data_IF_526030854839
#
_entry.id   IF_526030854839
#
_cell.length_a   1.000
_cell.length_b   1.000
_cell.length_c   1.000
_cell.angle_alpha   90.00
_cell.angle_beta   90.00
_cell.angle_gamma   90.00
#
_symmetry.space_group_name_H-M   'P 1'
#
loop_
_entity.id
_entity.type
_entity.pdbx_description
1 polymer ?
#
# COMPACT_ATOMS: atom_id res chain seq x y z
N UNK A 1 1.53 68.65 -2.10
CA UNK A 1 2.06 67.30 -1.02
C UNK A 1 0.42 66.87 -1.04
N UNK A 2 0.43 65.44 -1.57
CA UNK A 2 -0.45 64.41 -1.63
C UNK A 2 0.29 63.93 -1.23
N UNK A 3 0.27 62.56 -0.01
CA UNK A 3 1.04 61.79 -0.37
C UNK A 3 -0.31 60.33 -0.33
N UNK A 4 0.25 59.46 -1.42
CA UNK A 4 -1.06 58.20 -1.20
C UNK A 4 -0.89 56.78 -0.72
N UNK A 5 -0.59 57.49 1.07
CA UNK A 5 -0.22 55.92 1.76
C UNK A 5 -1.60 55.25 2.43
N UNK A 6 -2.22 55.16 2.05
CA UNK A 6 -3.82 54.36 2.44
C UNK A 6 -4.64 53.13 1.18
N UNK A 7 -4.43 53.35 0.08
CA UNK A 7 -4.70 52.31 -0.57
C UNK A 7 -4.09 50.48 -0.38
N UNK A 8 -2.71 50.70 -0.33
CA UNK A 8 -1.92 49.15 -0.19
C UNK A 8 -1.78 48.45 0.79
N UNK A 9 -2.40 48.92 2.22
CA UNK A 9 -2.77 48.64 3.39
C UNK A 9 -4.10 47.43 2.99
N UNK A 10 -5.07 48.15 2.78
CA UNK A 10 -6.48 47.24 2.73
C UNK A 10 -6.55 46.29 1.54
N UNK A 11 -5.59 46.30 0.36
CA UNK A 11 -5.36 45.22 -0.85
C UNK A 11 -4.48 44.06 -0.06
N UNK A 12 -3.33 44.11 0.88
CA UNK A 12 -2.98 43.19 1.76
C UNK A 12 -3.42 42.34 2.39
N UNK A 13 -4.36 43.40 3.45
CA UNK A 13 -5.43 42.79 4.32
C UNK A 13 -6.69 41.99 4.02
N UNK A 14 -6.82 42.27 2.55
CA UNK A 14 -7.68 41.43 2.37
C UNK A 14 -7.39 40.21 1.34
N UNK A 15 -6.01 39.87 0.90
CA UNK A 15 -5.73 38.91 0.33
C UNK A 15 -5.17 37.94 1.60
N UNK A 16 -4.70 38.83 2.65
CA UNK A 16 -4.14 38.28 4.24
C UNK A 16 -5.41 37.82 4.71
N UNK A 17 -6.60 38.45 4.85
CA UNK A 17 -7.84 37.69 5.14
C UNK A 17 -7.95 36.58 4.24
N UNK A 18 -8.43 36.83 2.72
CA UNK A 18 -8.85 35.44 2.11
C UNK A 18 -7.69 34.30 2.16
N UNK A 19 -6.85 34.34 1.86
CA UNK A 19 -5.85 33.23 2.79
C UNK A 19 -5.46 32.82 3.59
N UNK A 20 -6.09 33.40 4.69
CA UNK A 20 -6.59 32.82 5.82
C UNK A 20 -8.02 32.22 6.08
N UNK A 21 -8.89 32.61 5.49
CA UNK A 21 -10.58 31.87 5.53
C UNK A 21 -10.55 30.64 4.20
N UNK A 22 -9.51 30.54 3.77
CA UNK A 22 -8.81 29.54 2.41
C UNK A 22 -8.00 28.40 3.20
N UNK A 23 -7.01 28.71 4.39
CA UNK A 23 -6.28 27.91 4.87
C UNK A 23 -7.32 27.20 6.34
N UNK A 24 -8.19 28.17 6.91
CA UNK A 24 -9.09 27.68 7.97
C UNK A 24 -10.16 27.01 7.24
N UNK A 25 -10.43 27.75 6.41
CA UNK A 25 -11.39 26.64 5.24
C UNK A 25 -11.24 25.37 4.97
N UNK A 26 -9.72 24.66 4.30
CA UNK A 26 -9.20 23.84 3.88
C UNK A 26 -8.80 22.92 5.38
N UNK A 27 -8.98 23.49 6.49
CA UNK A 27 -8.46 23.39 8.04
C UNK A 27 -9.67 22.37 8.48
N UNK A 28 -10.67 23.32 8.16
CA UNK A 28 -12.12 22.52 8.86
C UNK A 28 -12.74 21.56 7.51
N UNK A 29 -12.53 21.79 6.49
CA UNK A 29 -13.04 20.49 5.37
C UNK A 29 -12.25 19.48 5.72
N UNK A 30 -11.24 19.35 6.04
CA UNK A 30 -10.19 19.11 6.74
C UNK A 30 -9.96 17.73 8.05
N UNK A 31 -10.19 18.76 8.96
CA UNK A 31 -10.65 18.32 10.38
C UNK A 31 -11.96 17.06 10.32
N UNK A 32 -13.13 17.84 9.15
CA UNK A 32 -14.18 17.11 8.73
C UNK A 32 -13.63 16.05 8.32
N UNK A 33 -12.82 15.54 7.32
CA UNK A 33 -12.40 14.44 6.68
C UNK A 33 -12.42 13.42 7.80
N UNK A 34 -11.00 13.82 8.44
CA UNK A 34 -10.38 12.79 9.25
C UNK A 34 -11.51 12.50 10.38
N UNK A 35 -12.14 13.48 10.95
CA UNK A 35 -13.36 13.00 12.02
C UNK A 35 -14.29 11.92 11.19
N UNK A 36 -14.44 12.01 9.92
CA UNK A 36 -15.26 11.43 9.28
C UNK A 36 -14.81 10.11 8.75
N UNK A 37 -13.40 9.52 8.53
CA UNK A 37 -12.74 8.52 8.08
C UNK A 37 -12.45 7.79 9.89
N UNK A 38 -12.21 8.57 10.58
CA UNK A 38 -12.36 7.71 11.99
C UNK A 38 -13.53 7.62 12.59
N UNK A 39 -14.84 8.46 11.86
CA UNK A 39 -16.12 7.82 12.05
C UNK A 39 -16.39 6.38 11.54
N UNK A 40 -16.24 7.05 10.18
CA UNK A 40 -16.43 5.12 9.74
C UNK A 40 -16.17 4.18 10.17
N UNK A 41 -14.68 4.37 10.79
CA UNK A 41 -13.83 3.11 10.70
C UNK A 41 -14.14 3.02 12.44
N UNK A 42 -14.39 4.13 13.00
CA UNK A 42 -15.44 3.53 14.60
C UNK A 42 -16.73 3.20 14.68
N UNK A 43 -17.44 3.61 13.66
CA UNK A 43 -18.90 3.05 13.18
C UNK A 43 -18.90 1.68 13.42
N UNK A 44 -17.75 1.38 12.46
CA UNK A 44 -17.42 -0.57 11.92
C UNK A 44 -16.99 -1.05 12.94
N UNK A 45 -15.37 -0.28 13.75
CA UNK A 45 -15.12 -1.00 14.77
C UNK A 45 -15.76 -1.19 15.92
N UNK A 46 -16.94 -0.56 16.36
CA UNK A 46 -18.10 -0.46 17.71
C UNK A 46 -18.74 -1.70 16.93
N UNK A 47 -18.92 -2.41 15.85
CA UNK A 47 -19.25 -3.72 15.68
C UNK A 47 -18.59 -4.55 15.35
N UNK A 48 -19.41 -5.83 16.45
CA UNK A 48 -18.75 -6.75 16.90
C UNK A 48 -17.66 -7.73 15.59
N UNK A 49 -16.99 -6.84 14.76
CA UNK A 49 -16.83 -8.17 13.71
C UNK A 49 -15.20 -7.32 13.12
N UNK A 50 -14.56 -6.81 14.18
CA UNK A 50 -13.25 -6.75 13.99
C UNK A 50 -12.32 -8.11 13.56
N UNK A 51 -12.77 -9.43 13.96
CA UNK A 51 -11.73 -10.37 14.03
C UNK A 51 -11.33 -10.87 12.51
N UNK A 52 -12.02 -9.89 11.31
CA UNK A 52 -11.84 -10.60 10.10
C UNK A 52 -10.32 -9.97 9.44
N UNK A 53 -10.88 -8.61 9.64
CA UNK A 53 -9.58 -7.76 9.80
C UNK A 53 -8.14 -8.20 10.27
N UNK A 54 -8.58 -8.20 11.72
CA UNK A 54 -7.40 -8.96 12.57
C UNK A 54 -6.89 -10.14 11.93
N UNK A 55 -7.61 -11.22 11.33
CA UNK A 55 -7.32 -12.38 10.99
C UNK A 55 -6.37 -12.25 9.42
N UNK A 56 -6.96 -11.19 8.95
CA UNK A 56 -6.29 -10.76 7.44
C UNK A 56 -4.77 -10.61 7.44
N UNK A 57 -4.34 -9.38 9.13
CA UNK A 57 -3.40 -8.68 8.72
C UNK A 57 -2.42 -9.44 9.61
N UNK A 58 -3.28 -10.83 10.68
CA UNK A 58 -2.77 -11.36 11.78
C UNK A 58 -1.44 -12.44 10.27
N UNK A 59 -2.80 -13.09 9.46
CA UNK A 59 -2.39 -13.98 8.40
C UNK A 59 -1.08 -13.25 7.44
N UNK A 60 -0.91 -12.28 7.25
CA UNK A 60 0.07 -11.32 6.37
C UNK A 60 1.51 -11.46 7.51
N UNK A 61 1.50 -11.18 8.74
CA UNK A 61 2.49 -11.41 9.75
C UNK A 61 3.10 -12.76 9.86
N UNK A 62 2.09 -13.59 9.94
CA UNK A 62 2.34 -14.97 10.02
C UNK A 62 2.96 -15.93 8.74
N UNK A 63 2.45 -15.08 7.63
CA UNK A 63 3.42 -15.73 6.16
C UNK A 63 4.82 -15.02 6.23
N UNK A 64 4.74 -13.80 6.71
CA UNK A 64 6.05 -12.77 6.75
C UNK A 64 7.18 -13.61 7.20
N UNK A 65 6.65 -14.14 9.13
CA UNK A 65 7.85 -14.86 9.52
C UNK A 65 7.98 -15.92 9.19
N UNK A 66 7.02 -17.19 8.28
CA UNK A 66 7.09 -18.03 7.99
C UNK A 66 8.39 -17.96 7.12
N UNK A 67 7.91 -17.30 6.00
CA UNK A 67 9.10 -17.24 4.62
C UNK A 67 10.36 -16.45 5.35
N UNK A 68 10.75 -15.81 6.36
CA UNK A 68 11.76 -15.02 6.89
C UNK A 68 12.55 -16.81 7.73
N UNK A 69 11.78 -17.65 7.95
CA UNK A 69 12.29 -19.03 8.50
C UNK A 69 12.51 -19.85 7.33
N UNK A 70 12.25 -19.51 6.47
CA UNK A 70 12.24 -20.77 5.55
C UNK A 70 13.71 -20.25 4.80
N UNK A 71 14.04 -19.11 4.75
CA UNK A 71 14.99 -18.60 3.86
C UNK A 71 16.18 -19.06 4.42
N UNK A 72 17.32 -19.40 3.14
CA UNK A 72 18.65 -19.95 3.57
C UNK A 72 19.16 -18.76 4.14
N UNK A 73 20.18 -18.88 5.51
CA UNK A 73 20.79 -17.90 6.34
C UNK A 73 21.51 -17.11 5.63
N UNK A 74 21.97 -17.67 4.40
CA UNK A 74 23.14 -16.63 3.51
C UNK A 74 22.54 -15.66 2.59
N UNK A 75 21.21 -15.64 2.80
CA UNK A 75 19.94 -15.11 1.56
C UNK A 75 20.65 -13.75 1.83
N UNK A 76 20.66 -12.71 0.72
CA UNK A 76 21.02 -11.06 1.25
C UNK A 76 19.90 -10.22 1.79
N UNK A 77 20.30 -9.22 2.51
CA UNK A 77 19.95 -8.48 3.57
C UNK A 77 18.59 -7.88 2.43
N UNK A 78 18.89 -7.34 1.54
CA UNK A 78 17.69 -6.88 0.11
C UNK A 78 17.20 -7.92 -0.39
N UNK A 79 16.55 -9.23 0.27
CA UNK A 79 15.72 -10.18 -0.12
C UNK A 79 14.49 -10.47 1.00
N UNK A 80 15.47 -10.53 2.63
CA UNK A 80 14.96 -10.28 3.55
C UNK A 80 13.90 -8.99 3.92
N UNK A 81 14.38 -8.14 3.69
CA UNK A 81 13.77 -6.93 3.51
C UNK A 81 12.42 -6.22 3.28
N UNK A 82 12.05 -7.30 2.13
CA UNK A 82 10.86 -7.47 1.46
C UNK A 82 9.91 -7.85 2.54
N UNK A 83 10.22 -8.99 2.91
CA UNK A 83 9.23 -9.91 4.24
C UNK A 83 9.37 -9.15 5.80
N UNK A 84 10.23 -8.11 5.96
CA UNK A 84 10.22 -7.34 7.06
C UNK A 84 9.19 -6.27 6.35
N UNK A 85 9.52 -5.07 5.29
CA UNK A 85 8.28 -5.05 4.82
C UNK A 85 7.19 -5.01 4.92
N UNK A 86 6.45 -6.24 4.69
CA UNK A 86 5.31 -7.13 4.64
C UNK A 86 5.09 -7.11 6.11
N UNK A 87 5.70 -7.80 7.07
CA UNK A 87 5.95 -7.82 8.29
C UNK A 87 5.07 -6.47 9.00
N UNK A 88 6.14 -5.65 8.46
CA UNK A 88 6.04 -3.95 9.32
C UNK A 88 4.21 -3.77 8.82
N UNK A 89 3.97 -3.59 7.63
CA UNK A 89 2.48 -3.13 7.50
C UNK A 89 1.46 -4.01 8.30
N UNK A 90 1.66 -5.52 8.38
CA UNK A 90 0.99 -6.17 9.10
C UNK A 90 0.94 -5.75 10.60
N UNK A 91 2.02 -5.41 10.96
CA UNK A 91 2.02 -5.34 12.77
C UNK A 91 1.41 -3.79 12.77
N UNK A 92 1.73 -2.89 12.00
CA UNK A 92 0.98 -1.61 12.23
C UNK A 92 -0.41 -1.73 11.87
N UNK A 93 -0.80 -2.11 10.46
CA UNK A 93 -2.20 -2.03 10.33
C UNK A 93 -3.08 -2.74 11.41
N UNK A 94 -2.79 -4.03 12.11
CA UNK A 94 -3.25 -4.84 13.19
C UNK A 94 -3.30 -3.89 14.56
N UNK A 95 -2.57 -3.37 14.77
CA UNK A 95 -2.46 -1.80 15.62
C UNK A 95 -2.88 -0.98 15.40
N UNK A 96 -3.11 -0.27 14.33
CA UNK A 96 -4.19 0.64 13.90
C UNK A 96 -5.64 -0.46 14.45
N UNK A 97 -5.98 -1.22 14.01
CA UNK A 97 -7.81 -1.25 14.10
C UNK A 97 -7.91 -1.95 15.27
N UNK A 98 -6.64 -2.40 16.58
CA UNK A 98 -7.44 -2.26 17.92
C UNK A 98 -7.28 -0.92 18.44
N UNK A 99 -6.49 -0.16 17.74
CA UNK A 99 -6.11 1.21 18.84
C UNK A 99 -7.31 2.44 18.49
N UNK A 100 -7.41 2.30 17.23
CA UNK A 100 -7.89 3.35 16.17
C UNK A 100 -7.63 4.60 16.84
N UNK A 101 -6.37 5.11 16.97
CA UNK A 101 -5.35 6.20 17.50
C UNK A 101 -5.04 6.87 16.61
N UNK A 102 -4.94 8.35 16.42
CA UNK A 102 -4.47 8.72 15.02
C UNK A 102 -2.63 8.39 15.26
N UNK A 103 -2.22 8.07 16.12
CA UNK A 103 -0.35 7.47 16.02
C UNK A 103 -0.28 6.00 15.00
N UNK A 104 -1.58 5.13 15.10
CA UNK A 104 -1.53 4.16 15.13
C UNK A 104 -1.92 4.17 13.13
N UNK A 105 -2.87 4.78 12.85
CA UNK A 105 -3.08 4.55 11.66
C UNK A 105 -1.98 5.43 10.91
N UNK A 106 -1.52 6.48 11.16
CA UNK A 106 -0.61 7.19 10.62
C UNK A 106 0.80 6.18 10.40
N UNK A 107 0.79 5.31 11.77
CA UNK A 107 2.02 4.02 11.23
C UNK A 107 1.81 3.00 10.43
N UNK A 108 -0.12 2.84 10.10
CA UNK A 108 -0.13 1.95 9.03
C UNK A 108 -0.03 2.49 7.87
N UNK A 109 -0.19 3.60 7.37
CA UNK A 109 -0.32 4.32 6.24
C UNK A 109 1.22 4.41 5.58
N UNK A 110 1.66 4.78 6.81
CA UNK A 110 3.36 4.91 6.54
C UNK A 110 3.83 3.21 5.71
N UNK A 111 3.41 2.53 6.81
CA UNK A 111 4.20 1.40 6.39
C UNK A 111 3.71 0.76 5.27
N UNK A 112 2.97 1.19 4.52
CA UNK A 112 2.50 0.64 3.54
C UNK A 112 3.27 1.49 2.28
N UNK A 113 3.69 2.52 2.60
CA UNK A 113 4.53 3.23 1.56
C UNK A 113 6.16 3.00 1.56
N UNK A 114 6.73 2.50 2.87
CA UNK A 114 7.63 2.37 3.43
C UNK A 114 7.59 0.39 1.98
N UNK A 115 6.64 -0.23 2.69
CA UNK A 115 7.04 -1.74 2.06
C UNK A 115 6.81 -1.63 0.61
N UNK A 116 5.99 -0.60 0.29
CA UNK A 116 6.05 -0.93 -1.62
C UNK A 116 7.49 0.21 -1.84
N UNK A 117 7.74 0.51 -1.26
CA UNK A 117 9.27 1.32 -1.73
C UNK A 117 10.50 0.57 -1.64
N UNK A 118 10.75 -0.62 -0.56
CA UNK A 118 11.32 -1.40 -0.45
C UNK A 118 11.37 -2.35 -1.53
N UNK A 119 9.97 -3.21 -2.48
CA UNK A 119 9.53 -3.46 -3.41
C UNK A 119 10.32 -3.23 -4.46
N UNK A 120 9.84 -1.84 -4.78
CA UNK A 120 9.72 -1.14 -6.06
C UNK A 120 11.48 -0.82 -6.06
N UNK A 121 12.25 -0.34 -4.90
CA UNK A 121 13.82 -0.39 -5.34
C UNK A 121 14.60 -1.89 -5.42
N UNK A 122 14.20 -2.83 -5.00
CA UNK A 122 14.49 -3.74 -5.41
C UNK A 122 14.39 -3.81 -6.96
N UNK A 123 13.12 -4.03 -7.37
CA UNK A 123 12.78 -4.35 -9.06
C UNK A 123 13.66 -3.41 -9.52
N UNK A 124 14.05 -2.18 -9.80
CA UNK A 124 14.12 -1.06 -10.25
C UNK A 124 15.51 -0.89 -10.23
N UNK A 125 16.49 -1.71 -9.28
CA UNK A 125 17.65 -1.74 -8.96
C UNK A 125 18.58 -2.75 -9.10
N UNK A 126 17.72 -4.30 -10.14
CA UNK A 126 18.40 -5.04 -10.48
C UNK A 126 18.79 -5.15 -11.73
N UNK A 127 20.57 -5.90 -11.30
CA UNK A 127 21.21 -5.81 -12.31
C UNK A 127 21.61 -4.48 -12.91
N UNK A 128 21.28 -3.19 -11.89
CA UNK A 128 22.20 -1.49 -12.11
C UNK A 128 23.01 -1.25 -11.98
N UNK A 129 23.73 -0.54 -12.45
CA UNK A 129 25.12 0.05 -11.73
C UNK A 129 25.09 0.32 -10.31
N UNK A 130 26.51 0.53 -9.66
CA UNK A 130 26.45 0.72 -7.76
C UNK A 130 25.39 2.42 -8.16
N UNK A 131 26.51 3.12 -9.71
CA UNK A 131 26.02 4.53 -9.22
C UNK A 131 24.43 4.48 -9.39
N UNK A 132 23.77 3.76 -10.37
CA UNK A 132 22.59 3.84 -10.33
C UNK A 132 21.44 3.71 -9.36
N UNK A 133 21.82 2.52 -8.86
CA UNK A 133 21.90 2.44 -7.90
C UNK A 133 21.16 2.99 -6.15
N UNK A 134 22.51 3.48 -6.04
CA UNK A 134 22.85 4.29 -5.14
C UNK A 134 21.79 6.02 -5.29
N UNK A 135 21.75 6.26 -6.71
CA UNK A 135 20.97 7.59 -6.83
C UNK A 135 19.25 7.20 -6.85
N UNK A 136 18.94 6.30 -7.86
CA UNK A 136 17.77 6.30 -7.28
C UNK A 136 17.29 5.41 -5.81
N UNK A 137 17.70 4.41 -5.36
CA UNK A 137 17.49 4.36 -3.46
C UNK A 137 17.45 5.70 -2.73
N UNK A 138 18.53 6.75 -3.22
CA UNK A 138 18.54 8.05 -2.61
C UNK A 138 17.62 9.25 -2.70
N UNK A 139 17.28 9.21 -3.91
CA UNK A 139 16.14 9.73 -4.43
C UNK A 139 14.46 8.79 -3.80
N UNK A 140 14.54 7.69 -4.04
CA UNK A 140 13.32 7.05 -3.57
C UNK A 140 12.92 7.63 -2.04
N UNK A 141 14.27 7.13 -1.39
CA UNK A 141 14.36 8.03 0.16
C UNK A 141 13.95 8.92 0.25
N UNK A 142 14.28 10.27 -0.25
CA UNK A 142 14.16 11.65 -0.24
C UNK A 142 12.42 11.53 -0.69
N UNK A 143 11.94 10.76 -1.34
CA UNK A 143 10.43 10.90 -2.04
C UNK A 143 9.43 9.76 -0.05
N UNK A 144 10.09 8.99 -0.07
CA UNK A 144 9.51 8.44 1.10
C UNK A 144 9.60 9.48 2.25
N UNK A 145 10.64 9.98 2.58
CA UNK A 145 10.70 11.10 3.96
C UNK A 145 9.57 12.31 3.40
N UNK A 146 9.97 12.67 2.53
CA UNK A 146 9.14 13.79 1.93
C UNK A 146 7.65 13.59 2.51
N UNK A 147 7.10 12.63 1.08
CA UNK A 147 5.20 12.12 1.81
C UNK A 147 5.07 11.74 2.98
N UNK A 148 5.83 10.77 3.85
CA UNK A 148 5.55 11.02 5.41
C UNK A 148 5.34 11.65 6.00
N UNK A 149 6.34 12.86 5.81
CA UNK A 149 6.52 13.75 6.75
C UNK A 149 5.48 14.66 6.30
N UNK A 150 5.19 15.10 5.34
CA UNK A 150 4.06 15.84 4.70
C UNK A 150 2.88 15.07 5.26
N UNK A 151 2.49 13.64 4.99
CA UNK A 151 1.22 13.15 5.57
C UNK A 151 1.12 13.01 7.02
N UNK A 152 1.93 13.47 7.88
CA UNK A 152 1.80 13.13 9.68
C UNK A 152 1.83 14.67 9.54
N UNK A 153 2.15 15.59 9.13
CA UNK A 153 2.42 17.05 9.25
C UNK A 153 1.22 17.50 9.03
N UNK A 154 0.64 17.41 7.80
CA UNK A 154 -1.03 17.92 7.34
C UNK A 154 -1.89 16.80 7.66
N UNK A 155 -1.91 15.93 7.99
CA UNK A 155 -3.06 15.03 8.29
C UNK A 155 -4.03 14.31 7.26
N UNK A 156 -3.12 14.94 6.04
CA UNK A 156 -3.80 14.41 4.89
C UNK A 156 -3.95 13.74 3.80
N UNK A 157 -4.70 12.64 3.42
CA UNK A 157 -4.99 11.32 2.47
C UNK A 157 -4.92 11.34 1.62
N UNK A 158 -4.81 12.33 0.39
CA UNK A 158 -5.12 12.55 -0.70
C UNK A 158 -3.73 11.93 -1.09
N UNK A 159 -2.77 12.76 -0.61
CA UNK A 159 -1.58 12.81 -1.08
C UNK A 159 -0.56 11.44 -0.74
N UNK A 160 -0.90 10.87 0.26
CA UNK A 160 -0.82 9.33 0.78
C UNK A 160 -1.49 8.76 -0.37
N UNK A 161 -2.33 8.47 -0.57
CA UNK A 161 -3.33 7.73 -1.67
C UNK A 161 -2.64 7.71 -2.84
N UNK A 162 -2.53 9.21 -3.59
CA UNK A 162 -2.15 8.71 -5.03
C UNK A 162 -0.48 8.17 -4.94
N UNK A 163 0.65 8.53 -3.88
CA UNK A 163 1.71 8.30 -3.95
C UNK A 163 1.79 6.82 -3.94
N UNK A 164 1.19 6.38 -2.78
CA UNK A 164 0.86 4.42 -2.61
C UNK A 164 0.46 4.24 -4.30
N UNK A 165 -0.59 4.47 -5.15
CA UNK A 165 -1.29 4.24 -6.09
C UNK A 165 0.10 3.93 -6.87
N UNK A 166 0.75 5.46 -7.20
CA UNK A 166 1.81 5.60 -8.15
C UNK A 166 2.80 4.29 -8.06
N UNK A 167 3.23 4.16 -6.62
CA UNK A 167 4.20 2.92 -6.23
C UNK A 167 4.01 1.89 -6.52
N UNK A 168 3.17 1.51 -6.42
CA UNK A 168 2.50 0.16 -6.91
C UNK A 168 2.02 0.01 -8.27
N UNK A 169 1.65 0.91 -9.57
CA UNK A 169 1.93 1.16 -10.77
C UNK A 169 3.29 0.85 -11.09
N UNK A 170 3.92 1.96 -10.48
CA UNK A 170 5.51 1.69 -11.05
C UNK A 170 6.05 0.05 -10.82
N UNK A 171 5.98 -0.68 -9.14
CA UNK A 171 6.03 -1.84 -8.86
C UNK A 171 5.53 -3.10 -10.53
N UNK A 172 4.30 -2.71 -10.84
CA UNK A 172 3.12 -3.83 -11.79
C UNK A 172 4.33 -3.67 -13.01
N UNK A 173 4.32 -2.05 -13.56
CA UNK A 173 5.09 -2.32 -14.31
C UNK A 173 6.68 -2.55 -15.05
N UNK A 174 7.08 -2.43 -13.53
CA UNK A 174 8.48 -2.81 -13.70
C UNK A 174 8.86 -4.31 -13.27
N UNK A 175 7.38 -4.76 -12.85
CA UNK A 175 7.31 -6.34 -13.13
C UNK A 175 7.26 -7.16 -14.22
N UNK A 176 6.25 -6.46 -14.77
CA UNK A 176 6.11 -6.78 -16.30
C UNK A 176 7.20 -6.77 -17.21
N UNK A 177 8.01 -5.87 -17.22
CA UNK A 177 9.17 -5.46 -17.66
C UNK A 177 10.52 -6.71 -17.24
N UNK A 178 10.47 -7.72 -15.72
CA UNK A 178 11.81 -8.25 -15.32
C UNK A 178 11.01 -9.56 -16.10
N UNK A 179 9.90 -9.94 -16.11
CA UNK A 179 9.06 -11.20 -16.50
C UNK A 179 9.11 -11.23 -18.15
N UNK A 180 9.19 -9.71 -18.88
CA UNK A 180 9.57 -10.29 -20.02
C UNK A 180 11.17 -10.32 -20.86
N UNK A 181 11.94 -10.14 -19.45
CA UNK A 181 13.52 -9.67 -19.84
C UNK A 181 14.11 -11.17 -19.66
N UNK A 182 13.67 -12.01 -18.55
CA UNK A 182 13.99 -12.61 -17.61
C UNK A 182 13.47 -14.33 -17.86
N UNK A 183 12.34 -14.45 -17.95
CA UNK A 183 11.40 -15.27 -18.40
C UNK A 183 11.78 -15.80 -19.62
N UNK A 184 12.43 -16.89 -20.24
CA UNK A 184 12.31 -17.65 -21.62
C UNK A 184 11.12 -18.43 -21.76
N UNK A 185 11.14 -19.12 -21.03
CA UNK A 185 9.78 -20.30 -21.38
C UNK A 185 8.60 -19.61 -21.52
N UNK A 186 7.75 -19.59 -22.23
CA UNK A 186 6.54 -18.85 -23.20
C UNK A 186 5.37 -19.45 -22.15
N UNK A 187 5.33 -20.60 -21.37
CA UNK A 187 4.72 -20.94 -20.53
C UNK A 187 4.62 -20.51 -19.66
N UNK A 188 5.74 -20.18 -18.32
CA UNK A 188 5.84 -19.47 -17.17
C UNK A 188 5.55 -17.97 -17.68
N UNK A 189 6.04 -17.07 -19.02
CA UNK A 189 5.82 -16.01 -19.08
C UNK A 189 4.11 -15.52 -19.42
N UNK A 190 3.12 -16.63 -19.73
CA UNK A 190 1.72 -16.07 -19.84
C UNK A 190 1.32 -16.62 -18.33
N UNK A 191 1.74 -17.79 -17.90
CA UNK A 191 1.22 -18.02 -16.20
C UNK A 191 1.53 -16.57 -15.45
N UNK A 192 2.89 -16.24 -15.66
CA UNK A 192 2.94 -14.84 -14.50
C UNK A 192 2.63 -13.64 -15.34
N UNK A 193 2.41 -13.43 -16.29
CA UNK A 193 1.37 -12.56 -16.36
C UNK A 193 0.14 -12.22 -16.72
N UNK A 194 -0.34 -13.29 -16.22
CA UNK A 194 -1.53 -13.71 -15.65
C UNK A 194 -1.68 -13.10 -14.25
N UNK A 195 -1.20 -14.04 -13.49
CA UNK A 195 -0.71 -13.95 -11.98
C UNK A 195 -0.52 -12.31 -12.05
N UNK A 196 0.42 -11.26 -12.80
CA UNK A 196 -0.01 -10.00 -12.56
C UNK A 196 -0.88 -8.80 -12.90
N UNK A 197 -1.95 -9.58 -14.00
CA UNK A 197 -2.91 -8.94 -13.93
C UNK A 197 -4.27 -9.04 -13.12
N UNK A 198 -3.95 -10.32 -12.51
CA UNK A 198 -4.88 -10.90 -11.40
C UNK A 198 -4.32 -9.97 -10.10
N UNK A 199 -3.36 -10.03 -9.83
CA UNK A 199 -2.50 -9.05 -8.49
C UNK A 199 -3.13 -7.49 -8.80
N UNK A 200 -2.62 -7.10 -9.68
CA UNK A 200 -2.99 -5.57 -10.33
C UNK A 200 -4.68 -5.69 -10.32
N UNK A 201 -5.57 -6.79 -10.69
CA UNK A 201 -6.84 -6.81 -10.42
C UNK A 201 -7.73 -6.70 -8.81
N UNK A 202 -7.08 -7.23 -8.19
CA UNK A 202 -7.37 -7.27 -6.64
C UNK A 202 -7.09 -6.15 -5.93
N UNK A 203 -5.93 -5.55 -6.53
CA UNK A 203 -5.48 -3.92 -5.92
C UNK A 203 -7.13 -2.92 -6.32
N UNK A 204 -6.77 -3.01 -7.67
CA UNK A 204 -8.04 -2.10 -8.30
C UNK A 204 -9.45 -2.25 -7.60
N UNK A 205 -9.53 -3.58 -7.81
CA UNK A 205 -11.16 -3.86 -7.08
C UNK A 205 -11.34 -4.07 -5.89
N UNK A 206 -10.17 -4.30 -4.84
CA UNK A 206 -9.86 -3.79 -3.22
C UNK A 206 -10.17 -1.80 -2.96
N UNK A 207 -9.09 -1.12 -4.08
CA UNK A 207 -9.14 0.15 -3.68
C UNK A 207 -10.67 0.43 -4.24
N UNK A 208 -11.39 0.00 -5.31
CA UNK A 208 -12.72 0.36 -5.33
C UNK A 208 -14.08 0.14 -4.57
N UNK A 209 -13.64 -0.66 -3.45
CA UNK A 209 -14.18 -1.46 -2.19
C UNK A 209 -13.81 -0.30 -1.25
N UNK A 210 -12.62 -0.19 -1.12
CA UNK A 210 -12.66 0.93 0.10
C UNK A 210 -12.84 2.56 -0.33
N UNK A 211 -12.95 2.79 -1.47
CA UNK A 211 -13.49 3.87 -2.02
C UNK A 211 -15.26 3.90 -1.54
N UNK A 212 -15.81 2.79 -2.19
CA UNK A 212 -17.30 2.74 -1.65
C UNK A 212 -17.72 2.80 -0.30
N UNK A 213 -16.70 2.34 0.95
CA UNK A 213 -17.08 2.19 1.64
C UNK A 213 -16.88 3.34 2.40
N UNK A 214 -16.04 4.76 1.92
CA UNK A 214 -15.42 5.97 2.64
C UNK A 214 -16.52 6.82 2.13
N UNK A 215 -17.02 6.53 0.84
CA UNK A 215 -18.19 7.31 0.55
C UNK A 215 -19.41 7.39 0.65
N UNK A 216 -19.93 5.53 0.61
CA UNK A 216 -21.52 5.15 1.23
C UNK A 216 -21.12 5.15 2.49
N UNK A 217 -20.54 5.25 3.43
CA UNK A 217 -20.63 4.86 5.02
C UNK A 217 -21.44 5.11 5.38
N UNK A 218 -22.26 6.12 5.82
CA UNK A 218 -23.65 6.00 7.00
C UNK A 218 -24.86 5.09 6.19
N UNK A 219 -24.25 5.05 4.82
CA UNK A 219 -25.77 3.76 4.27
C UNK A 219 -25.10 2.88 4.24
N UNK A 220 -24.19 2.44 4.33
CA UNK A 220 -23.72 1.23 4.54
C UNK A 220 -24.22 0.64 5.69
N UNK A 221 -23.66 1.68 6.69
CA UNK A 221 -23.36 1.45 8.35
C UNK A 221 -25.48 1.30 8.88
N UNK A 222 -26.17 1.91 8.02
CA UNK A 222 -27.52 1.52 8.52
C UNK A 222 -27.99 0.26 7.53
N UNK A 223 -27.74 -0.32 6.63
CA UNK A 223 -27.90 -1.27 6.00
C UNK A 223 -27.03 -2.24 6.60
N UNK A 224 -26.24 -2.32 7.44
CA UNK A 224 -25.07 -3.57 8.37
C UNK A 224 -26.01 -3.37 9.48
N UNK A 225 -26.88 -2.26 10.31
CA UNK A 225 -26.98 -2.47 11.41
C UNK A 225 -28.79 -3.26 11.64
N UNK A 226 -29.09 -2.84 10.02
CA UNK A 226 -30.44 -3.67 9.99
C UNK A 226 -30.89 -5.47 9.34
N UNK A 227 -29.32 -5.68 8.87
CA UNK A 227 -29.03 -7.07 8.42
C UNK A 227 -28.25 -7.64 9.36
N UNK A 228 -27.73 -7.39 10.74
CA UNK A 228 -26.90 -8.41 11.64
C UNK A 228 -25.93 -9.16 10.78
N UNK A 229 -25.96 -10.25 11.84
CA UNK A 229 -24.98 -11.52 11.24
C UNK A 229 -25.82 -12.70 10.29
N UNK A 230 -24.94 -12.84 9.79
CA UNK A 230 -23.87 -12.81 9.33
C UNK A 230 -24.12 -12.03 7.83
N UNK A 231 -24.95 -11.38 7.54
CA UNK A 231 -24.92 -10.48 6.05
C UNK A 231 -24.29 -9.68 5.88
N UNK A 232 -24.58 -8.46 7.17
CA UNK A 232 -23.47 -7.56 7.14
C UNK A 232 -22.18 -7.59 7.58
N UNK A 233 -21.20 -8.85 7.26
CA UNK A 233 -20.01 -8.79 7.21
C UNK A 233 -19.66 -9.18 5.70
N UNK A 234 -20.68 -9.26 4.58
CA UNK A 234 -20.29 -8.55 3.04
C UNK A 234 -20.28 -7.52 3.12
N UNK A 235 -20.89 -6.70 3.43
CA UNK A 235 -21.26 -5.16 3.30
C UNK A 235 -19.96 -4.63 4.05
N UNK A 236 -19.16 -4.74 4.50
CA UNK A 236 -17.91 -4.48 5.47
C UNK A 236 -16.81 -4.52 4.05
N UNK A 237 -16.59 -3.46 3.05
CA UNK A 237 -16.08 -3.12 1.91
C UNK A 237 -14.33 -3.19 2.03
N UNK A 238 -14.44 -2.07 3.42
CA UNK A 238 -13.14 -1.74 3.92
C UNK A 238 -12.31 -3.20 4.64
N UNK A 239 -12.95 -4.12 4.46
CA UNK A 239 -12.44 -5.44 5.24
C UNK A 239 -12.01 -6.00 3.76
N UNK A 240 -12.72 -6.33 2.73
CA UNK A 240 -11.91 -6.94 1.92
C UNK A 240 -11.15 -6.18 1.13
N UNK A 241 -11.25 -4.75 1.02
CA UNK A 241 -9.92 -4.39 0.33
C UNK A 241 -8.66 -4.52 1.33
N UNK A 242 -8.42 -5.30 2.63
CA UNK A 242 -7.18 -6.01 3.42
C UNK A 242 -7.17 -7.15 2.51
N UNK A 243 -8.03 -7.55 2.16
CA UNK A 243 -7.99 -9.15 1.87
C UNK A 243 -7.43 -9.14 0.09
N UNK A 244 -7.67 -8.47 -0.49
CA UNK A 244 -7.53 -8.39 -2.07
C UNK A 244 -6.16 -7.74 -2.23
N UNK A 245 -5.82 -6.76 -1.24
CA UNK A 245 -4.88 -5.71 -1.24
C UNK A 245 -3.41 -6.54 -0.59
N UNK A 246 -3.81 -7.78 0.78
CA UNK A 246 -3.00 -8.76 1.17
C UNK A 246 -2.74 -9.47 0.14
N UNK A 247 -3.16 -10.15 -0.93
CA UNK A 247 -3.31 -10.97 -1.96
C UNK A 247 -2.45 -10.26 -3.42
N UNK A 248 -2.72 -8.87 -3.72
CA UNK A 248 -1.78 -8.55 -4.46
C UNK A 248 -0.52 -8.35 -4.02
N UNK A 249 -0.47 -7.94 -2.84
CA UNK A 249 1.00 -7.55 -2.35
C UNK A 249 1.52 -8.67 -2.39
N UNK A 250 1.37 -9.67 -1.70
CA UNK A 250 2.09 -11.07 -1.92
C UNK A 250 1.98 -11.29 -3.27
N UNK A 251 1.93 -11.49 -4.11
CA UNK A 251 1.63 -11.52 -5.31
C UNK A 251 2.87 -10.88 -5.56
N UNK A 252 2.61 -9.66 -5.81
CA UNK A 252 3.73 -8.79 -6.52
C UNK A 252 5.51 -8.81 -5.86
N UNK A 253 5.21 -9.07 -4.31
CA UNK A 253 6.07 -9.23 -3.58
C UNK A 253 7.29 -10.94 -3.91
N UNK A 254 6.32 -11.72 -4.13
CA UNK A 254 7.28 -12.70 -4.61
C UNK A 254 7.49 -13.04 -5.99
N UNK A 255 6.62 -12.41 -7.07
CA UNK A 255 7.09 -12.14 -8.38
C UNK A 255 8.74 -11.39 -8.58
N UNK A 256 8.85 -10.36 -7.47
CA UNK A 256 9.79 -9.05 -7.59
C UNK A 256 11.44 -9.91 -6.85
N UNK A 257 10.64 -10.62 -5.69
CA UNK A 257 11.49 -11.55 -5.06
C UNK A 257 12.79 -12.84 -6.15
N UNK A 258 11.38 -13.22 -6.51
CA UNK A 258 12.05 -14.71 -7.94
C UNK A 258 12.41 -13.84 -9.10
N UNK A 259 11.91 -12.57 -9.59
CA UNK A 259 12.47 -12.60 -10.57
C UNK A 259 13.92 -11.91 -10.28
N UNK A 260 14.77 -11.33 -9.26
CA UNK A 260 15.78 -10.45 -8.68
C UNK A 260 16.42 -11.21 -8.28
N UNK A 261 16.07 -13.23 -7.74
CA UNK A 261 17.14 -13.59 -7.59
C UNK A 261 18.36 -14.01 -8.81
N UNK A 262 19.36 -14.31 -8.73
CA UNK A 262 20.65 -14.73 -9.43
C UNK A 262 19.97 -15.57 -10.75
N UNK A 263 19.03 -16.80 -9.94
CA UNK A 263 18.57 -18.04 -11.09
C UNK A 263 16.85 -17.44 -10.57
N UNK A 264 16.13 -17.84 -11.70
CA UNK A 264 14.74 -17.40 -11.75
C UNK A 264 14.19 -18.90 -11.75
N UNK A 265 14.11 -19.41 -10.23
CA UNK A 265 13.39 -20.97 -10.10
C UNK A 265 12.12 -20.58 -9.59
N UNK A 266 11.45 -21.01 -10.59
CA UNK A 266 9.75 -20.95 -10.36
C UNK A 266 9.56 -22.02 -9.41
N UNK A 267 9.64 -21.93 -7.68
CA UNK A 267 9.10 -23.10 -7.21
C UNK A 267 7.27 -23.40 -7.30
N UNK A 268 7.31 -24.13 -7.26
CA UNK A 268 5.43 -24.98 -7.20
C UNK A 268 4.89 -24.25 -5.77
N UNK A 269 5.88 -24.09 -4.99
CA UNK A 269 5.00 -23.82 -3.55
C UNK A 269 4.78 -22.30 -3.64
N UNK A 270 5.67 -21.51 -4.57
CA UNK A 270 5.77 -19.84 -4.25
C UNK A 270 4.48 -19.63 -4.94
N UNK A 271 3.69 -20.43 -5.86
CA UNK A 271 2.72 -19.84 -6.84
C UNK A 271 1.20 -20.97 -6.35
N UNK A 272 1.25 -21.29 -5.06
CA UNK A 272 0.32 -22.44 -4.90
C UNK A 272 -1.38 -22.05 -4.84
N UNK A 273 -1.22 -20.73 -5.00
CA UNK A 273 -3.11 -19.69 -5.10
C UNK A 273 -3.47 -20.25 -6.04
N UNK A 274 -2.77 -20.05 -7.86
CA UNK A 274 -3.02 -20.17 -8.75
C UNK A 274 -2.79 -21.84 -9.56
N UNK A 275 -2.68 -22.61 -8.70
CA UNK A 275 -2.87 -24.08 -9.47
C UNK A 275 -2.35 -24.58 -10.61
N UNK A 276 -0.87 -24.25 -10.47
CA UNK A 276 0.24 -24.84 -11.59
C UNK A 276 0.79 -25.85 -11.65
N UNK A 277 0.60 -27.44 -11.05
CA UNK A 277 0.55 -28.55 -10.82
C UNK A 277 2.08 -28.43 -12.23
N UNK A 278 3.27 -28.87 -11.31
CA UNK A 278 4.11 -29.73 -12.00
C UNK A 278 5.25 -28.42 -12.65
N UNK A 279 6.57 -27.87 -12.25
CA UNK A 279 7.38 -27.05 -12.73
C UNK A 279 8.66 -27.07 -12.11
N UNK A 280 9.55 -28.28 -12.22
CA UNK A 280 10.72 -27.57 -12.02
C UNK A 280 11.91 -27.96 -13.14
N UNK A 281 12.53 -26.58 -13.33
CA UNK A 281 13.95 -26.41 -14.46
C UNK A 281 14.66 -25.23 -13.63
N UNK A 282 15.70 -25.56 -13.01
CA UNK A 282 16.63 -24.78 -12.35
C UNK A 282 17.34 -24.14 -14.27
N UNK A 283 17.59 -23.10 -14.97
CA UNK A 283 18.32 -22.32 -15.78
C UNK A 283 19.59 -21.91 -14.93
N UNK A 284 20.47 -22.68 -15.29
CA UNK A 284 21.71 -22.18 -15.41
C UNK A 284 22.24 -21.29 -16.48
N UNK A 285 22.63 -19.63 -16.00
CA UNK A 285 22.74 -18.68 -16.91
C UNK A 285 24.58 -19.14 -16.95
N UNK A 286 24.69 -19.75 -17.92
CA UNK A 286 26.42 -18.98 -18.36
C UNK A 286 26.67 -18.12 -18.89
#
# INVERSE_FOLDING_TARGET
PYRPSKVRGVASDYVDRVGSYRIAFARKTFLLVHQYMQQCCLQSASSFYDPVAMLTVSSVVFYAARALRRLPKDVSFAAKSLYYGLGLVGVCSSLFHVLLSYHAQMADDTSMIVATSIVLQRAMTYQKTPTFTNWFSGLLLLAVITETTYHVMMDEHTVHELSFVFLIVMVAVKTRYLIKARVQRPEDKNMLQKSVIFGAGCFIFGYLLWQLDFIFCTRLTAIKRVLGIPWGFLLELHRWWHILTAVGAHTFMIMVDVLTRDRVELLEGDFTLFGGKNMMVGTKAD
#
